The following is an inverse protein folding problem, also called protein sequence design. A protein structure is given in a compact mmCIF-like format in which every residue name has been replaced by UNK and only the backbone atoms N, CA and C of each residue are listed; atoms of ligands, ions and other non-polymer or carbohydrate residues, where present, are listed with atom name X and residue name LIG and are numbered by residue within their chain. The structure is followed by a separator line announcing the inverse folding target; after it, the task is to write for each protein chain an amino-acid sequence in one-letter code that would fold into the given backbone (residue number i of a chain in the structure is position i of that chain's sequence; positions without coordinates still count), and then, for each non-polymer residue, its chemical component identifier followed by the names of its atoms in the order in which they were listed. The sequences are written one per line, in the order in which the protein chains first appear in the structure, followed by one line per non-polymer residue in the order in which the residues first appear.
data_IF_627048825143
#
_entry.id   IF_627048825143
#
_cell.length_a   1.000
_cell.length_b   1.000
_cell.length_c   1.000
_cell.angle_alpha   90.00
_cell.angle_beta   90.00
_cell.angle_gamma   90.00
#
_symmetry.space_group_name_H-M   'P 1'
#
loop_
_entity.id
_entity.type
_entity.pdbx_description
1 polymer ?
#
# COMPACT_ATOMS: atom_id res chain seq x y z
N UNK A 1 -25.94 11.58 8.43
CA UNK A 1 -24.94 11.08 7.53
C UNK A 1 -24.02 10.41 7.90
N UNK A 2 -24.08 9.31 6.75
CA UNK A 2 -22.51 8.50 6.80
C UNK A 2 -20.98 9.29 6.02
N UNK A 3 -20.19 9.32 7.00
CA UNK A 3 -18.97 10.64 6.46
C UNK A 3 -17.89 9.40 6.02
N UNK A 4 -17.53 9.68 4.24
CA UNK A 4 -16.48 8.74 4.14
C UNK A 4 -15.26 9.62 4.18
N UNK A 5 -13.80 9.29 4.65
CA UNK A 5 -12.93 9.26 5.39
C UNK A 5 -11.68 8.75 3.99
N UNK A 6 -11.03 9.79 3.30
CA UNK A 6 -10.26 8.97 1.87
C UNK A 6 -8.88 10.09 2.42
N UNK A 7 -8.06 9.11 2.63
CA UNK A 7 -6.17 9.26 2.51
C UNK A 7 -5.32 9.00 1.49
N UNK A 8 -4.09 9.66 1.10
CA UNK A 8 -3.17 9.03 0.54
C UNK A 8 -2.07 9.07 1.59
N UNK A 9 -1.13 8.28 1.08
CA UNK A 9 0.12 8.03 2.38
C UNK A 9 1.26 7.70 1.18
N UNK A 10 2.35 8.12 0.67
CA UNK A 10 3.75 7.44 0.30
C UNK A 10 4.20 6.87 1.45
N UNK A 11 4.33 5.70 0.89
CA UNK A 11 5.06 4.86 2.38
C UNK A 11 6.20 4.74 2.17
N UNK A 12 6.91 5.43 0.82
CA UNK A 12 8.47 5.14 0.66
C UNK A 12 9.18 4.15 0.96
N UNK A 13 9.57 3.44 -0.24
CA UNK A 13 10.84 2.45 -0.08
C UNK A 13 9.97 0.85 0.83
N UNK A 14 8.69 0.69 0.81
CA UNK A 14 7.75 -0.33 1.44
C UNK A 14 8.52 -1.65 0.74
N UNK A 15 8.63 -1.82 -0.73
CA UNK A 15 9.26 -3.10 -0.95
C UNK A 15 10.71 -3.62 -0.28
N UNK A 16 11.12 -2.42 0.20
CA UNK A 16 12.56 -2.66 1.01
C UNK A 16 12.28 -3.54 2.46
N UNK A 17 10.89 -3.77 3.00
CA UNK A 17 10.47 -4.40 4.07
C UNK A 17 10.54 -5.74 3.82
N UNK A 18 10.40 -6.37 2.39
CA UNK A 18 9.76 -7.49 2.13
C UNK A 18 11.00 -8.57 1.39
N UNK A 19 11.15 -9.61 1.54
CA UNK A 19 11.89 -10.46 0.56
C UNK A 19 11.65 -11.03 -0.20
N UNK A 20 12.11 -10.05 -1.67
CA UNK A 20 11.95 -10.06 -2.90
C UNK A 20 10.60 -10.02 -3.27
N UNK A 21 10.02 -10.97 -4.15
CA UNK A 21 8.28 -10.96 -4.49
C UNK A 21 7.43 -11.89 -3.42
N UNK A 22 8.15 -12.53 -2.27
CA UNK A 22 7.33 -12.88 -1.43
C UNK A 22 6.48 -11.85 -0.27
N UNK A 23 5.49 -12.71 0.04
CA UNK A 23 4.58 -12.21 1.25
C UNK A 23 5.49 -12.71 2.40
N UNK A 24 6.64 -11.95 2.95
CA UNK A 24 7.50 -12.16 3.82
C UNK A 24 8.14 -10.83 4.03
N UNK A 25 8.12 -10.49 5.32
CA UNK A 25 8.97 -9.11 6.20
C UNK A 25 10.11 -9.42 6.29
N UNK A 26 11.07 -9.04 6.43
CA UNK A 26 12.83 -9.26 6.63
C UNK A 26 12.95 -9.41 7.91
N UNK A 27 13.59 -10.00 8.94
CA UNK A 27 13.35 -9.91 10.46
C UNK A 27 14.18 -8.93 11.28
N UNK A 28 14.81 -7.97 10.47
CA UNK A 28 15.77 -7.29 11.04
C UNK A 28 17.08 -7.32 10.59
N UNK A 29 17.82 -7.41 9.73
CA UNK A 29 19.00 -8.02 9.48
C UNK A 29 19.40 -6.76 7.79
N UNK A 30 19.72 -5.43 8.31
CA UNK A 30 20.90 -4.95 7.59
C UNK A 30 22.19 -4.15 8.12
N UNK A 31 23.18 -4.65 7.79
CA UNK A 31 24.38 -4.33 8.29
C UNK A 31 25.25 -2.82 7.58
N UNK A 32 23.92 -2.55 6.47
CA UNK A 32 24.15 -1.37 5.64
C UNK A 32 22.95 -0.43 5.67
N UNK A 33 23.04 0.58 6.62
CA UNK A 33 21.92 1.24 6.98
C UNK A 33 22.36 2.65 6.08
N UNK A 34 21.46 3.24 5.12
CA UNK A 34 22.06 4.61 4.54
C UNK A 34 20.11 4.89 3.77
N UNK A 35 19.81 6.33 3.29
CA UNK A 35 18.85 6.81 2.23
C UNK A 35 18.73 5.20 1.17
N UNK A 36 17.72 5.09 1.03
CA UNK A 36 17.41 4.03 0.16
C UNK A 36 17.28 2.58 0.06
N UNK A 37 18.40 2.10 1.39
CA UNK A 37 18.81 0.81 1.60
C UNK A 37 17.82 0.54 2.50
N UNK A 38 17.58 -0.96 2.73
CA UNK A 38 16.94 -1.72 3.72
C UNK A 38 16.89 -1.45 5.13
N UNK A 39 15.90 -1.13 5.74
CA UNK A 39 16.48 -0.56 6.97
C UNK A 39 16.73 -1.81 8.12
N UNK A 40 17.24 -1.03 9.24
CA UNK A 40 17.83 -2.33 9.87
C UNK A 40 16.81 -2.98 10.76
N UNK A 41 15.63 -2.74 11.12
CA UNK A 41 14.64 -2.80 11.70
C UNK A 41 13.12 -2.82 11.03
N UNK A 42 13.37 -4.14 10.00
CA UNK A 42 11.85 -3.66 9.16
C UNK A 42 10.15 -3.66 9.61
N UNK A 43 10.37 -4.93 10.42
CA UNK A 43 9.57 -5.14 11.79
C UNK A 43 8.60 -3.60 12.27
N UNK A 44 9.65 -2.63 13.16
CA UNK A 44 9.72 -1.82 13.46
C UNK A 44 8.86 -0.82 12.63
N UNK A 45 9.43 -0.33 11.45
CA UNK A 45 9.44 0.61 10.47
C UNK A 45 7.79 -0.07 9.94
N UNK A 46 7.32 -1.59 9.36
CA UNK A 46 6.05 -1.78 9.36
C UNK A 46 5.02 -1.26 10.64
N UNK A 47 5.69 -1.08 12.19
CA UNK A 47 4.64 -0.48 13.20
C UNK A 47 4.81 0.77 12.94
N UNK A 48 5.65 1.29 12.47
CA UNK A 48 5.39 3.11 11.97
C UNK A 48 4.62 3.47 10.83
N UNK A 49 4.60 2.51 9.83
CA UNK A 49 3.73 2.98 8.53
C UNK A 49 2.20 2.84 8.94
N UNK A 50 1.95 1.77 9.77
CA UNK A 50 0.73 1.10 10.03
C UNK A 50 0.47 1.96 11.74
N UNK A 51 1.51 3.08 12.33
CA UNK A 51 0.64 3.87 13.67
C UNK A 51 0.46 4.93 12.48
N UNK A 52 0.55 5.07 11.37
CA UNK A 52 0.47 6.50 10.91
C UNK A 52 -0.91 6.25 10.10
N UNK A 53 -1.26 5.39 9.43
CA UNK A 53 -2.41 4.50 9.13
C UNK A 53 -3.87 4.47 10.16
N UNK A 54 -3.48 3.84 11.06
CA UNK A 54 -4.12 3.97 12.31
C UNK A 54 -4.47 5.07 13.03
N UNK A 55 -3.58 6.09 12.49
CA UNK A 55 -3.85 7.57 13.47
C UNK A 55 -4.73 8.52 12.51
N UNK A 56 -4.73 8.29 11.37
CA UNK A 56 -5.16 9.15 10.29
C UNK A 56 -6.88 8.24 10.27
N UNK A 57 -6.75 7.11 10.45
CA UNK A 57 -8.12 6.24 10.57
C UNK A 57 -9.32 6.81 9.70
N UNK A 58 -8.81 6.47 8.34
CA UNK A 58 -9.90 7.02 7.52
C UNK A 58 -10.26 5.38 6.89
N UNK A 59 -11.58 5.20 6.34
CA UNK A 59 -12.08 3.98 5.39
C UNK A 59 -11.32 3.45 4.08
N UNK A 60 -10.94 4.95 3.32
CA UNK A 60 -10.04 4.23 2.11
C UNK A 60 -8.29 4.81 2.92
N UNK A 61 -7.39 4.71 2.48
CA UNK A 61 -5.83 5.08 2.13
C UNK A 61 -5.68 4.27 0.88
N UNK A 62 -5.09 5.23 -0.30
CA UNK A 62 -4.16 5.08 -0.81
C UNK A 62 -2.58 5.01 -0.69
N UNK A 63 -1.86 3.88 -0.35
CA UNK A 63 -1.26 3.72 0.02
C UNK A 63 0.25 3.81 -1.87
N UNK A 64 1.04 4.48 -1.84
CA UNK A 64 2.19 5.09 -2.89
C UNK A 64 3.18 4.26 -2.57
N UNK A 65 4.07 4.26 -3.89
CA UNK A 65 5.15 3.62 -3.24
C UNK A 65 5.14 2.24 -2.27
N UNK A 66 4.05 1.57 -2.06
CA UNK A 66 3.48 0.41 -1.38
C UNK A 66 4.72 -0.70 -2.02
N UNK A 67 4.47 -1.95 -1.31
CA UNK A 67 5.18 -3.50 -2.17
C UNK A 67 5.06 -3.70 -3.38
N UNK A 68 5.48 -4.55 -3.78
CA UNK A 68 5.11 -4.73 -5.81
C UNK A 68 4.21 -5.72 -5.64
N UNK A 69 3.94 -6.31 -4.90
CA UNK A 69 2.94 -7.08 -5.14
C UNK A 69 1.38 -7.72 -3.74
N UNK A 70 0.87 -7.35 -4.16
CA UNK A 70 -0.80 -7.23 -3.77
C UNK A 70 -0.33 -8.46 -2.32
N UNK A 71 -0.11 -9.44 -2.49
CA UNK A 71 0.04 -10.45 -1.02
C UNK A 71 0.99 -9.68 -0.40
N UNK A 72 2.16 -9.02 -0.21
CA UNK A 72 2.59 -8.36 0.33
C UNK A 72 1.90 -7.29 0.99
N UNK A 73 0.96 -6.37 0.78
CA UNK A 73 0.39 -5.69 1.03
C UNK A 73 -0.87 -6.72 1.89
N UNK A 74 -1.49 -7.12 1.35
CA UNK A 74 -2.39 -8.41 2.59
C UNK A 74 -1.50 -8.81 3.99
N UNK A 75 -0.40 -9.34 3.80
CA UNK A 75 0.95 -10.15 4.85
C UNK A 75 0.84 -8.79 5.63
N UNK A 76 1.20 -7.13 5.05
CA UNK A 76 1.34 -6.14 6.15
C UNK A 76 0.13 -5.65 6.48
N UNK A 77 -1.09 -5.62 5.97
CA UNK A 77 -2.80 -5.25 6.50
C UNK A 77 -3.27 -6.32 7.95
N UNK A 78 -2.49 -7.71 7.53
CA UNK A 78 -2.70 -8.42 8.36
C UNK A 78 -1.82 -8.84 9.60
N UNK A 79 -1.03 -8.31 9.35
CA UNK A 79 -0.05 -8.46 10.49
C UNK A 79 0.10 -7.22 11.61
N UNK A 80 -0.23 -5.85 10.98
CA UNK A 80 0.20 -4.59 11.59
C UNK A 80 -1.47 -3.54 11.28
N UNK A 81 -2.47 -4.04 10.85
CA UNK A 81 -4.05 -3.84 10.74
C UNK A 81 -4.83 -4.41 11.24
N UNK A 82 -4.35 -5.38 11.70
CA UNK A 82 -5.14 -6.16 12.48
C UNK A 82 -6.49 -7.03 11.21
N UNK A 83 -6.07 -6.57 10.31
CA UNK A 83 -6.81 -7.54 9.20
C UNK A 83 -8.13 -6.87 8.98
N UNK A 84 -7.81 -5.39 9.27
CA UNK A 84 -9.43 -4.68 9.22
C UNK A 84 -10.05 -3.36 7.72
N UNK A 85 -8.69 -4.30 6.98
CA UNK A 85 -8.37 -3.45 5.34
C UNK A 85 -8.56 -4.33 4.41
N UNK A 86 -9.13 -4.33 3.33
CA UNK A 86 -9.02 -4.78 2.05
C UNK A 86 -8.57 -4.36 1.09
N UNK A 87 -7.12 -5.20 0.59
CA UNK A 87 -6.17 -4.75 -0.63
C UNK A 87 -6.89 -4.77 -1.73
N UNK A 88 -6.64 -3.65 -2.55
CA UNK A 88 -7.15 -3.41 -3.88
C UNK A 88 -5.49 -3.15 -4.45
N UNK A 89 -4.85 -3.42 -5.86
CA UNK A 89 -3.97 -3.02 -6.13
C UNK A 89 -3.91 -2.81 -7.51
N UNK A 90 -3.21 -1.60 -8.13
CA UNK A 90 -2.54 -1.59 -9.65
C UNK A 90 -1.33 -1.68 -9.47
N UNK A 91 -0.95 -3.54 -9.69
CA UNK A 91 0.65 -3.81 -9.61
C UNK A 91 1.76 -3.01 -10.40
N UNK A 92 2.73 -2.78 -10.47
CA UNK A 92 3.20 -2.28 -11.56
C UNK A 92 4.88 -2.13 -10.95
N UNK A 93 5.63 -2.53 -11.81
CA UNK A 93 7.08 -2.62 -11.96
C UNK A 93 7.43 -3.14 -9.80
N UNK A 94 9.03 -2.21 -9.87
CA UNK A 94 8.77 -2.60 -8.43
C UNK A 94 8.55 -1.97 -7.42
N UNK A 95 7.29 -0.93 -7.31
CA UNK A 95 6.21 -0.23 -6.77
C UNK A 95 5.91 -0.15 -6.60
N UNK A 96 4.51 -0.18 -6.23
CA UNK A 96 2.74 -0.29 -7.03
C UNK A 96 2.15 0.10 -5.66
N UNK A 97 0.91 1.24 -6.17
CA UNK A 97 0.00 1.63 -5.91
C UNK A 97 -1.12 0.72 -5.16
N UNK A 98 -1.80 1.07 -4.11
CA UNK A 98 -2.68 0.32 -3.28
C UNK A 98 -3.72 1.02 -2.38
N UNK A 99 -5.23 0.71 -2.71
CA UNK A 99 -6.29 0.98 -2.02
C UNK A 99 -6.39 -0.12 -1.09
N UNK A 100 -6.45 0.20 0.17
CA UNK A 100 -6.50 -0.48 1.48
C UNK A 100 -7.94 0.45 2.11
N UNK A 101 -9.09 -0.57 1.63
CA UNK A 101 -10.53 -0.63 2.21
C UNK A 101 -10.96 -1.00 3.19
N UNK A 102 -11.94 -0.51 4.34
CA UNK A 102 -11.82 -0.92 5.24
C UNK A 102 -12.81 -1.20 5.92
N UNK A 103 -13.25 -2.30 6.77
CA UNK A 103 -14.29 -3.09 6.38
C UNK A 103 -16.46 -2.54 6.97
N UNK A 104 -15.88 -1.02 7.75
CA UNK A 104 -17.16 -0.66 7.66
C UNK A 104 -17.27 0.76 6.55
N UNK A 105 -16.36 0.87 5.98
CA UNK A 105 -16.73 1.84 4.83
C UNK A 105 -18.07 1.95 4.05
N UNK A 106 -18.40 3.11 4.67
CA UNK A 106 -19.96 3.25 3.68
C UNK A 106 -20.39 3.58 2.48
N UNK A 107 -19.59 3.58 1.35
CA UNK A 107 -19.54 2.67 0.39
C UNK A 107 -18.98 1.83 -0.42
N UNK A 108 -19.57 0.53 -1.27
CA UNK A 108 -18.99 -0.44 -1.90
C UNK A 108 -18.05 -0.24 -2.40
N UNK A 109 -16.42 -0.46 -2.24
CA UNK A 109 -15.67 -0.52 -3.07
C UNK A 109 -15.78 -1.43 -3.99
N UNK A 110 -15.32 -1.35 -5.30
CA UNK A 110 -15.43 -2.64 -6.31
C UNK A 110 -13.72 -2.09 -7.41
N UNK A 111 -12.57 -2.78 -7.46
CA UNK A 111 -11.78 -2.77 -8.33
C UNK A 111 -12.18 -3.85 -9.96
N UNK A 112 -12.25 -2.99 -10.51
CA UNK A 112 -12.14 -2.45 -12.51
C UNK A 112 -10.92 -3.33 -13.13
N UNK A 113 -11.51 -4.22 -13.52
CA UNK A 113 -10.37 -4.86 -14.72
C UNK A 113 -9.92 -4.63 -15.55
N UNK A 114 -8.08 -4.81 -15.86
CA UNK A 114 -7.98 -3.94 -16.67
C UNK A 114 -8.16 -4.06 -18.29
N UNK A 115 -9.58 -4.75 -18.50
CA UNK A 115 -9.88 -4.96 -19.93
C UNK A 115 -10.81 -4.07 -19.52
N UNK A 116 -11.54 -3.23 -18.60
CA UNK A 116 -12.54 -2.56 -18.87
C UNK A 116 -12.39 -0.85 -19.64
N UNK A 117 -13.23 -0.51 -20.35
CA UNK A 117 -12.91 0.65 -20.87
C UNK A 117 -12.74 1.82 -20.36
N UNK A 118 -13.15 2.04 -18.68
CA UNK A 118 -13.25 2.87 -17.72
C UNK A 118 -11.33 2.65 -17.06
N UNK A 119 -11.19 1.93 -16.98
CA UNK A 119 -9.85 1.24 -16.50
C UNK A 119 -8.44 1.47 -17.24
N UNK A 120 -8.71 1.51 -19.00
CA UNK A 120 -8.31 1.33 -19.94
C UNK A 120 -8.33 3.09 -20.13
N UNK A 121 -8.97 3.82 -19.90
CA UNK A 121 -9.10 5.44 -19.95
C UNK A 121 -8.65 6.43 -19.04
N UNK A 122 -8.92 5.34 -17.55
CA UNK A 122 -7.96 6.36 -16.74
C UNK A 122 -6.50 5.94 -16.02
N UNK A 123 -5.76 5.10 -17.22
CA UNK A 123 -4.28 4.38 -17.04
C UNK A 123 -3.82 5.11 -18.86
N UNK A 124 -4.35 5.80 -19.26
CA UNK A 124 -3.68 7.07 -20.23
C UNK A 124 -3.04 7.56 -19.74
N UNK A 125 -1.70 7.92 -20.22
CA UNK A 125 -0.67 8.80 -19.91
C UNK A 125 -1.76 9.83 -20.14
N UNK A 126 -1.57 10.87 -19.08
CA UNK A 126 -1.62 12.25 -19.70
C UNK A 126 -0.05 13.05 -19.94
N UNK A 127 0.12 13.13 -21.57
CA UNK A 127 0.70 13.95 -21.60
C UNK A 127 0.86 15.36 -21.04
N UNK A 128 1.81 15.89 -20.52
CA UNK A 128 1.95 17.34 -19.91
C UNK A 128 3.13 17.96 -20.84
N UNK A 129 2.47 18.98 -21.07
CA UNK A 129 3.03 20.03 -22.18
C UNK A 129 3.90 20.55 -21.68
N UNK A 130 5.51 20.38 -21.43
CA UNK A 130 6.32 21.33 -20.79
C UNK A 130 6.79 22.32 -21.72
#
# INVERSE_FOLDING_TARGET
MPKLRIASFNAEWMPNLFVGNEARIYPAESKKGGLGGKPKDCPGVCKRIAGVVKTVDCHVVGIVEGPPRKAQMELFVKEYLGNRYKVFSAESGPQSNHLLVRDDCPVKAVQVPETNDIYKHLSRKVEYYH
#
